data_IF_488817423646
#
_entry.id   IF_488817423646
#
_cell.length_a   1.000
_cell.length_b   1.000
_cell.length_c   1.000
_cell.angle_alpha   90.00
_cell.angle_beta   90.00
_cell.angle_gamma   90.00
#
_symmetry.space_group_name_H-M   'P 1'
#
loop_
_entity.id
_entity.type
_entity.pdbx_description
1 polymer ?
#
# COMPACT_ATOMS: atom_id res chain seq x y z
N UNK A 1 -0.39 -13.53 -6.77
CA UNK A 1 0.10 -14.39 -5.10
C UNK A 1 0.54 -15.88 -6.48
N UNK A 2 1.77 -16.68 -5.57
CA UNK A 2 1.61 -18.65 -6.48
C UNK A 2 0.88 -19.00 -5.92
N UNK A 3 0.99 -20.39 -6.05
CA UNK A 3 0.15 -21.55 -6.10
C UNK A 3 0.52 -21.73 -4.86
N UNK A 4 1.48 -21.59 -4.02
CA UNK A 4 2.13 -21.82 -2.59
C UNK A 4 1.72 -20.99 -1.70
N UNK A 5 0.78 -20.01 -2.17
CA UNK A 5 -0.03 -19.05 -1.02
C UNK A 5 0.37 -18.35 -0.12
N UNK A 6 1.43 -18.06 -0.17
CA UNK A 6 2.09 -16.84 0.54
C UNK A 6 3.54 -15.82 -0.39
N UNK A 7 2.93 -14.79 -0.14
CA UNK A 7 3.98 -13.50 -0.91
C UNK A 7 3.52 -12.71 0.19
N UNK A 8 4.17 -11.49 0.53
CA UNK A 8 4.05 -10.25 1.18
C UNK A 8 5.43 -9.36 0.78
N UNK A 9 5.11 -7.90 0.70
CA UNK A 9 5.97 -7.20 1.42
C UNK A 9 6.11 -7.35 3.21
N UNK A 10 7.41 -7.26 3.41
CA UNK A 10 7.81 -7.19 4.71
C UNK A 10 8.62 -5.68 5.11
N UNK A 11 7.85 -5.39 6.06
CA UNK A 11 8.60 -4.22 6.17
C UNK A 11 8.68 -4.24 7.70
N UNK A 12 10.32 -3.96 7.81
CA UNK A 12 11.26 -3.86 9.01
C UNK A 12 10.72 -2.40 9.59
N UNK A 13 10.67 -2.49 10.79
CA UNK A 13 11.18 -1.33 11.49
C UNK A 13 10.10 -0.10 11.26
N UNK A 14 8.71 -0.47 11.45
CA UNK A 14 7.78 0.27 10.94
C UNK A 14 8.07 1.29 11.72
N UNK A 15 7.91 1.43 13.06
CA UNK A 15 8.44 2.18 14.67
C UNK A 15 9.53 1.79 15.06
N UNK A 16 10.64 2.27 14.75
CA UNK A 16 12.16 1.60 15.28
C UNK A 16 11.94 2.39 16.63
N UNK A 17 13.10 1.95 17.84
CA UNK A 17 13.25 2.08 18.72
C UNK A 17 14.60 2.17 19.44
N UNK A 18 15.31 2.64 20.21
CA UNK A 18 16.26 2.47 20.72
C UNK A 18 16.24 1.81 22.09
N UNK A 19 17.39 0.82 22.22
CA UNK A 19 17.30 -0.09 23.33
C UNK A 19 17.81 0.72 24.82
N UNK A 20 18.01 1.97 24.94
CA UNK A 20 18.36 2.49 26.35
C UNK A 20 17.40 3.88 26.36
N UNK A 21 16.81 3.98 27.21
CA UNK A 21 16.10 5.04 27.88
C UNK A 21 16.44 6.65 27.54
N UNK A 22 15.73 7.43 27.19
CA UNK A 22 16.57 8.62 27.18
C UNK A 22 17.63 9.02 28.07
N UNK A 23 18.64 8.88 28.38
CA UNK A 23 19.70 10.30 28.84
C UNK A 23 20.08 11.34 28.70
N UNK A 24 19.87 12.51 29.62
CA UNK A 24 20.24 13.76 28.72
C UNK A 24 21.77 14.30 28.42
N UNK A 25 22.60 12.92 28.25
CA UNK A 25 23.98 13.28 27.54
C UNK A 25 24.38 12.29 26.66
N UNK A 26 23.36 12.12 26.01
CA UNK A 26 23.66 11.02 24.45
C UNK A 26 23.10 11.30 23.43
N UNK A 27 23.24 12.37 22.88
CA UNK A 27 22.94 12.69 21.46
C UNK A 27 22.77 11.63 20.45
N UNK A 28 23.84 10.55 20.57
CA UNK A 28 23.75 9.20 19.87
C UNK A 28 23.04 8.44 20.52
N UNK A 29 21.64 8.08 20.47
CA UNK A 29 20.86 7.25 20.63
C UNK A 29 20.77 6.35 19.74
N UNK A 30 21.55 4.98 19.66
CA UNK A 30 21.78 4.12 18.44
C UNK A 30 20.63 3.85 18.25
N UNK A 31 19.23 3.90 17.15
CA UNK A 31 17.86 3.47 17.21
C UNK A 31 18.06 2.01 16.26
N UNK A 32 17.57 1.15 17.17
CA UNK A 32 17.24 -0.36 16.48
C UNK A 32 16.37 0.14 15.06
N UNK A 33 17.32 -0.19 13.82
CA UNK A 33 16.51 -0.62 12.81
C UNK A 33 16.11 0.92 12.45
N UNK A 34 15.66 0.47 10.91
CA UNK A 34 15.21 1.54 10.36
C UNK A 34 16.55 2.45 9.52
N UNK A 35 15.50 3.77 8.98
CA UNK A 35 16.66 5.03 8.45
C UNK A 35 16.41 6.21 9.22
N UNK A 36 17.42 7.01 9.19
CA UNK A 36 17.12 8.35 10.13
C UNK A 36 17.79 8.10 11.26
N UNK A 37 17.42 9.18 12.46
CA UNK A 37 17.54 8.97 13.66
C UNK A 37 16.37 9.25 14.12
N UNK A 38 16.76 8.62 15.61
CA UNK A 38 15.41 9.19 16.98
C UNK A 38 14.24 8.00 16.67
N UNK A 39 13.44 7.95 17.99
CA UNK A 39 12.88 6.85 18.26
C UNK A 39 11.22 7.52 17.65
N UNK A 40 10.40 6.33 16.70
CA UNK A 40 9.25 6.60 16.62
C UNK A 40 8.27 5.96 17.25
N UNK A 41 7.45 6.82 18.28
CA UNK A 41 6.54 6.54 19.28
C UNK A 41 5.46 6.01 17.91
N UNK A 42 4.98 4.10 18.82
CA UNK A 42 3.62 3.59 18.07
C UNK A 42 2.74 3.07 19.15
N UNK A 43 2.08 2.98 19.23
CA UNK A 43 0.84 4.07 18.42
C UNK A 43 1.11 5.42 18.18
N UNK A 44 0.73 5.97 16.82
CA UNK A 44 0.90 7.49 16.99
C UNK A 44 -0.32 8.49 17.92
N UNK A 45 0.00 9.47 18.74
CA UNK A 45 -0.89 10.11 19.72
C UNK A 45 -2.21 10.82 19.08
N UNK A 46 -2.15 11.29 18.02
CA UNK A 46 -3.36 11.73 17.45
C UNK A 46 -4.29 11.06 16.45
N UNK A 47 -3.90 9.65 16.16
CA UNK A 47 -4.60 8.83 15.06
C UNK A 47 -3.10 8.42 14.12
N UNK A 48 -3.79 7.49 12.82
CA UNK A 48 -3.15 7.35 11.42
C UNK A 48 -3.93 6.96 10.90
N UNK A 49 -3.41 7.43 9.14
CA UNK A 49 -4.27 6.90 8.33
C UNK A 49 -3.05 5.58 7.13
N UNK A 50 -3.89 4.71 6.86
CA UNK A 50 -3.66 3.73 5.73
C UNK A 50 -4.23 3.91 4.37
N UNK A 51 -3.33 4.15 3.35
CA UNK A 51 -3.91 4.05 2.01
C UNK A 51 -3.35 3.29 1.22
N UNK A 52 -4.08 2.66 0.52
CA UNK A 52 -3.51 1.55 -0.27
C UNK A 52 -4.63 1.34 -1.89
N UNK A 53 -3.47 0.96 -2.42
CA UNK A 53 -3.80 0.68 -3.93
C UNK A 53 -4.32 -0.86 -4.11
N UNK A 54 -5.08 -1.52 -4.00
CA UNK A 54 -5.54 -3.14 -4.65
C UNK A 54 -5.85 -3.21 -6.14
N UNK A 55 -5.70 -4.49 -6.47
CA UNK A 55 -6.63 -5.25 -7.63
C UNK A 55 -6.38 -6.68 -7.30
N UNK A 56 -7.40 -7.22 -7.34
CA UNK A 56 -7.56 -8.62 -6.91
C UNK A 56 -8.24 -9.15 -8.64
N UNK A 57 -7.24 -9.71 -9.10
CA UNK A 57 -7.21 -10.57 -10.03
C UNK A 57 -8.58 -11.56 -10.02
N UNK A 58 -8.29 -12.43 -9.04
CA UNK A 58 -9.20 -13.81 -8.85
C UNK A 58 -9.31 -14.08 -6.98
N UNK A 59 -10.60 -13.84 -6.67
CA UNK A 59 -10.16 -14.44 -5.24
C UNK A 59 -10.41 -16.17 -4.90
N UNK A 60 -9.91 -16.35 -3.77
CA UNK A 60 -10.29 -17.52 -3.34
C UNK A 60 -11.27 -18.09 -2.94
N UNK A 61 -11.86 -19.51 -2.97
CA UNK A 61 -13.25 -19.68 -2.61
C UNK A 61 -13.32 -20.44 -1.16
N UNK A 62 -14.45 -19.56 -0.27
CA UNK A 62 -13.96 -19.41 1.38
C UNK A 62 -14.24 -20.86 1.69
N UNK A 63 -14.68 -22.21 0.79
CA UNK A 63 -14.91 -23.41 0.78
C UNK A 63 -13.90 -24.43 0.52
N UNK A 64 -12.86 -24.22 0.44
CA UNK A 64 -12.08 -25.26 -0.60
C UNK A 64 -10.57 -24.46 -0.01
N UNK A 65 -10.02 -23.20 0.07
CA UNK A 65 -8.77 -22.27 -0.17
C UNK A 65 -9.23 -21.24 0.59
N UNK A 66 -10.08 -20.99 1.65
CA UNK A 66 -10.00 -19.82 2.49
C UNK A 66 -8.91 -18.63 2.69
N UNK A 67 -8.83 -17.73 1.68
CA UNK A 67 -7.59 -17.16 1.52
C UNK A 67 -7.98 -15.19 1.91
N UNK A 68 -8.01 -14.80 2.64
CA UNK A 68 -8.04 -13.42 2.73
C UNK A 68 -7.06 -12.32 2.10
N UNK A 69 -7.13 -11.14 1.89
CA UNK A 69 -6.28 -10.40 0.93
C UNK A 69 -5.95 -9.14 1.79
N UNK A 70 -4.62 -9.40 2.74
CA UNK A 70 -4.54 -9.22 3.62
C UNK A 70 -3.55 -7.60 3.49
N UNK A 71 -4.51 -6.73 3.44
CA UNK A 71 -3.75 -5.49 3.52
C UNK A 71 -2.57 -4.89 4.23
N UNK A 72 -2.59 -5.04 5.32
CA UNK A 72 -1.61 -4.35 6.66
C UNK A 72 -1.82 -5.38 7.90
N UNK A 73 -0.62 -5.53 8.26
CA UNK A 73 -0.78 -6.25 9.54
C UNK A 73 0.34 -5.82 10.24
N UNK A 74 0.49 -5.09 11.50
CA UNK A 74 1.50 -4.65 12.27
C UNK A 74 1.59 -5.44 13.23
N UNK A 75 2.54 -5.66 14.09
CA UNK A 75 3.06 -6.46 14.71
C UNK A 75 4.34 -5.87 15.35
N UNK A 76 3.97 -5.96 16.91
CA UNK A 76 4.92 -5.14 18.02
C UNK A 76 5.44 -6.69 18.77
N UNK A 77 6.84 -6.38 18.62
CA UNK A 77 8.02 -7.10 19.59
C UNK A 77 8.04 -6.64 20.97
N UNK A 78 7.12 -7.16 22.26
CA UNK A 78 7.50 -6.66 23.93
C UNK A 78 8.74 -7.52 24.03
N UNK A 79 9.17 -6.62 25.16
CA UNK A 79 10.94 -7.14 25.57
C UNK A 79 10.55 -8.43 26.15
N UNK A 80 9.28 -9.09 26.57
CA UNK A 80 9.24 -10.54 27.56
C UNK A 80 8.17 -10.95 26.59
N UNK A 81 7.52 -11.00 26.03
CA UNK A 81 6.32 -11.70 25.10
C UNK A 81 6.73 -12.38 24.18
N UNK A 82 5.84 -12.79 23.31
CA UNK A 82 5.85 -13.35 22.23
C UNK A 82 5.15 -12.20 20.85
N UNK A 83 5.39 -12.26 20.04
CA UNK A 83 5.30 -11.11 18.90
C UNK A 83 3.08 -11.32 18.74
N UNK A 84 3.01 -10.41 18.86
CA UNK A 84 1.86 -9.64 19.09
C UNK A 84 1.74 -8.71 18.05
N UNK A 85 0.21 -9.13 16.88
CA UNK A 85 -0.42 -8.37 16.31
C UNK A 85 -1.08 -7.09 17.27
N UNK A 86 -1.08 -5.99 16.40
CA UNK A 86 -1.92 -5.09 16.99
C UNK A 86 -2.49 -3.71 16.09
N UNK A 87 -2.30 -4.13 14.87
CA UNK A 87 -2.92 -3.54 13.74
C UNK A 87 -3.46 -4.43 12.71
N UNK A 88 -4.60 -4.86 12.25
CA UNK A 88 -4.50 -6.08 10.81
C UNK A 88 -5.90 -5.41 10.25
N UNK A 89 -5.82 -5.02 8.98
CA UNK A 89 -6.96 -4.84 7.95
C UNK A 89 -6.77 -5.67 6.94
N UNK A 90 -7.64 -6.50 6.67
CA UNK A 90 -7.66 -7.90 5.99
C UNK A 90 -9.32 -7.40 4.44
N UNK A 91 -9.83 -8.17 3.92
CA UNK A 91 -10.60 -8.37 2.65
C UNK A 91 -10.90 -9.82 3.25
N UNK A 92 -12.43 -10.39 3.96
CA UNK A 92 -12.32 -11.43 4.80
C UNK A 92 -12.16 -12.33 3.32
N UNK A 93 -12.34 -13.91 3.48
CA UNK A 93 -11.71 -15.18 2.30
C UNK A 93 -13.66 -15.48 2.33
N UNK A 94 -14.70 -15.24 3.21
CA UNK A 94 -15.78 -15.28 3.41
C UNK A 94 -16.70 -14.77 2.91
N UNK A 95 -16.67 -13.90 2.97
CA UNK A 95 -17.72 -12.27 2.35
C UNK A 95 -17.20 -11.40 1.32
N UNK A 96 -16.19 -11.46 1.98
CA UNK A 96 -15.20 -10.33 1.11
C UNK A 96 -15.32 -8.64 1.89
N UNK A 97 -15.81 -8.81 2.84
CA UNK A 97 -16.29 -7.52 3.89
C UNK A 97 -14.49 -7.03 4.37
N UNK A 98 -14.47 -6.12 4.45
CA UNK A 98 -13.10 -5.44 4.99
C UNK A 98 -13.05 -5.14 6.44
N UNK A 99 -12.15 -6.18 7.16
CA UNK A 99 -12.06 -5.98 8.31
C UNK A 99 -10.55 -5.57 9.19
N UNK A 100 -10.79 -4.67 10.04
CA UNK A 100 -10.12 -3.90 10.60
C UNK A 100 -9.99 -3.89 12.60
N UNK A 101 -9.09 -4.45 12.66
CA UNK A 101 -9.21 -4.80 13.97
C UNK A 101 -7.83 -4.28 15.11
N UNK A 102 -7.93 -3.39 15.91
CA UNK A 102 -7.05 -2.62 17.04
C UNK A 102 -7.10 -3.97 18.05
N UNK A 103 -7.31 -5.33 17.93
CA UNK A 103 -6.93 -6.07 19.06
C UNK A 103 -5.78 -6.88 18.89
N UNK A 104 -5.11 -6.96 19.98
CA UNK A 104 -3.61 -7.52 20.50
C UNK A 104 -4.13 -9.02 20.37
N UNK A 105 -3.42 -9.68 19.52
CA UNK A 105 -3.63 -11.31 19.53
C UNK A 105 -2.05 -11.53 19.48
N UNK A 106 -1.66 -12.73 19.91
CA UNK A 106 -0.84 -13.26 19.21
C UNK A 106 -0.44 -14.02 18.05
N UNK A 107 0.49 -13.42 17.39
CA UNK A 107 1.30 -13.65 16.13
C UNK A 107 0.83 -15.38 15.83
N UNK A 108 -0.23 -15.61 15.28
CA UNK A 108 -0.57 -17.12 15.17
C UNK A 108 0.69 -17.98 14.00
N UNK A 109 1.13 -19.49 14.49
CA UNK A 109 2.46 -19.85 13.78
C UNK A 109 1.96 -20.73 13.50
N UNK A 110 2.34 -21.03 12.05
CA UNK A 110 1.77 -22.12 11.22
C UNK A 110 0.41 -22.39 10.77
N UNK A 111 -0.29 -21.02 10.77
CA UNK A 111 -1.88 -21.06 10.59
C UNK A 111 -2.17 -20.59 9.54
N UNK A 112 -2.34 -21.55 8.31
CA UNK A 112 -3.14 -21.23 7.14
C UNK A 112 -4.02 -19.95 7.18
N UNK A 113 -5.12 -20.03 8.11
CA UNK A 113 -6.36 -20.03 8.24
C UNK A 113 -6.79 -18.75 9.02
N UNK A 114 -5.66 -17.94 9.53
CA UNK A 114 -6.00 -16.67 10.28
C UNK A 114 -6.31 -15.75 9.88
N UNK A 115 -7.43 -15.05 9.96
CA UNK A 115 -8.51 -13.74 10.35
C UNK A 115 -8.58 -13.08 11.31
N UNK A 116 -8.55 -11.55 11.59
CA UNK A 116 -9.51 -11.40 12.60
C UNK A 116 -10.99 -11.26 12.47
N UNK A 117 -11.68 -11.41 13.83
CA UNK A 117 -13.00 -11.72 14.15
C UNK A 117 -13.98 -10.39 13.53
N UNK A 118 -12.97 -9.11 13.68
CA UNK A 118 -14.12 -8.01 13.21
C UNK A 118 -14.94 -7.34 13.83
N UNK A 119 -15.36 -8.15 15.33
CA UNK A 119 -16.63 -7.87 15.93
C UNK A 119 -15.56 -7.05 17.34
N UNK A 120 -16.57 -6.51 18.33
CA UNK A 120 -16.74 -5.91 19.44
C UNK A 120 -15.98 -4.88 19.36
N UNK A 121 -15.31 -4.19 20.38
CA UNK A 121 -14.41 -2.65 20.33
C UNK A 121 -13.61 -2.24 19.92
N UNK A 122 -12.68 -3.43 19.69
CA UNK A 122 -11.45 -3.39 19.03
C UNK A 122 -11.56 -3.87 17.37
N UNK A 123 -13.26 -4.16 16.90
CA UNK A 123 -13.21 -5.06 15.51
C UNK A 123 -14.21 -4.10 14.45
N UNK A 124 -13.92 -3.59 13.46
CA UNK A 124 -14.58 -3.20 12.78
C UNK A 124 -15.21 -4.27 11.25
N UNK A 125 -15.51 -4.69 10.62
CA UNK A 125 -16.29 -5.45 9.65
C UNK A 125 -17.08 -4.75 8.74
N UNK A 126 -16.81 -4.30 7.08
CA UNK A 126 -17.71 -3.55 6.55
C UNK A 126 -18.06 -4.00 5.79
N UNK A 127 -19.22 -4.45 4.83
CA UNK A 127 -19.37 -4.93 3.68
C UNK A 127 -19.39 -4.09 2.63
N UNK A 128 -18.52 -4.01 1.22
CA UNK A 128 -19.25 -3.10 0.28
C UNK A 128 -18.20 -3.66 -0.73
N UNK A 129 -19.52 -3.76 -1.60
CA UNK A 129 -20.27 -4.62 -2.92
C UNK A 129 -19.37 -4.23 -3.71
N UNK A 130 -18.77 -2.57 -4.28
CA UNK A 130 -17.96 -2.72 -5.40
C UNK A 130 -16.20 -3.08 -5.12
N UNK A 131 -16.34 -3.37 -3.88
CA UNK A 131 -14.51 -4.69 -4.00
C UNK A 131 -15.38 -5.95 -4.76
N UNK A 132 -16.37 -6.35 -4.74
CA UNK A 132 -16.53 -8.19 -4.98
C UNK A 132 -15.45 -7.87 -6.76
N UNK A 133 -15.66 -7.10 -7.66
CA UNK A 133 -15.74 -6.88 -9.25
C UNK A 133 -14.28 -7.64 -9.23
N UNK A 134 -13.52 -8.44 -9.67
CA UNK A 134 -12.07 -9.20 -10.31
C UNK A 134 -11.57 -8.23 -11.41
N UNK A 135 -10.19 -7.61 -11.47
CA UNK A 135 -9.36 -7.18 -12.02
C UNK A 135 -9.58 -5.30 -12.41
N UNK A 136 -10.19 -5.15 -11.40
CA UNK A 136 -10.87 -3.72 -10.99
C UNK A 136 -9.77 -3.04 -9.56
N UNK A 137 -8.73 -2.05 -10.21
CA UNK A 137 -7.86 -1.60 -9.59
C UNK A 137 -8.92 -0.47 -8.56
N UNK A 138 -8.87 -0.53 -7.09
CA UNK A 138 -9.56 0.50 -6.07
C UNK A 138 -8.62 0.76 -4.86
N UNK A 139 -8.91 2.37 -4.35
CA UNK A 139 -8.53 2.78 -3.38
C UNK A 139 -8.76 2.71 -1.81
N UNK A 140 -8.48 1.92 -1.32
CA UNK A 140 -9.19 1.73 0.16
C UNK A 140 -8.26 3.01 0.99
N UNK A 141 -9.14 3.47 1.61
CA UNK A 141 -8.05 4.43 3.14
C UNK A 141 -9.24 3.72 4.58
N UNK A 142 -7.99 3.76 5.04
CA UNK A 142 -8.36 3.42 6.46
C UNK A 142 -7.87 4.51 7.07
N UNK A 143 -8.45 5.32 8.04
CA UNK A 143 -8.57 6.20 9.34
C UNK A 143 -9.01 5.80 10.39
N UNK A 144 -7.56 6.07 11.27
CA UNK A 144 -7.93 5.31 13.39
C UNK A 144 -7.78 7.24 13.61
N UNK A 145 -8.87 7.56 14.24
CA UNK A 145 -8.60 8.19 15.11
C UNK A 145 -8.86 8.17 16.52
N UNK A 146 -7.39 8.91 17.07
CA UNK A 146 -7.20 8.78 18.43
C UNK A 146 -7.87 9.77 19.71
N UNK A 147 -8.84 9.48 20.25
CA UNK A 147 -9.19 10.65 21.28
C UNK A 147 -8.95 10.38 22.65
N UNK A 148 -8.69 11.34 23.31
CA UNK A 148 -8.44 11.21 24.61
C UNK A 148 -9.56 11.20 25.57
N UNK A 149 -10.38 12.30 25.26
CA UNK A 149 -11.45 12.96 25.93
C UNK A 149 -13.02 12.60 25.47
N UNK A 150 -12.92 11.90 24.13
CA UNK A 150 -14.14 11.03 23.59
C UNK A 150 -13.54 9.64 23.05
N UNK A 151 -14.63 8.99 22.83
CA UNK A 151 -14.09 7.75 21.90
C UNK A 151 -13.42 7.78 20.49
N UNK A 152 -12.29 7.22 20.45
CA UNK A 152 -11.66 6.57 19.17
C UNK A 152 -12.97 6.45 18.26
N UNK A 153 -12.13 6.05 17.33
CA UNK A 153 -12.56 5.94 15.77
C UNK A 153 -11.90 5.52 14.60
N UNK A 154 -13.07 4.36 13.61
CA UNK A 154 -12.29 4.51 12.92
C UNK A 154 -13.31 4.91 11.46
N UNK A 155 -12.49 5.13 10.15
CA UNK A 155 -13.05 5.71 9.41
C UNK A 155 -12.50 4.73 7.81
N UNK A 156 -13.59 4.03 6.76
CA UNK A 156 -13.34 3.70 6.16
C UNK A 156 -13.84 4.42 4.98
N UNK A 157 -12.59 4.59 3.91
CA UNK A 157 -12.97 4.90 2.27
C UNK A 157 -12.54 4.32 1.15
N UNK A 158 -13.36 4.42 0.30
CA UNK A 158 -13.38 3.63 -0.76
C UNK A 158 -13.30 4.80 -1.91
N UNK A 159 -12.31 4.29 -2.85
CA UNK A 159 -12.38 4.90 -4.09
C UNK A 159 -12.60 7.00 -4.15
N UNK A 160 -11.81 7.07 -3.10
CA UNK A 160 -12.08 8.77 -2.70
C UNK A 160 -12.92 8.73 -1.94
N UNK A 161 -14.61 8.11 -1.87
CA UNK A 161 -15.95 8.66 -1.29
C UNK A 161 -15.89 7.52 0.50
N UNK A 162 -16.53 8.48 1.42
CA UNK A 162 -16.69 7.54 2.80
C UNK A 162 -17.61 6.93 2.63
N UNK A 163 -16.98 5.58 2.90
CA UNK A 163 -18.35 4.58 2.77
C UNK A 163 -18.63 4.28 4.67
N UNK A 164 -18.09 4.35 5.36
CA UNK A 164 -18.49 3.28 6.92
C UNK A 164 -17.36 4.96 8.12
N UNK A 165 -17.92 4.88 8.90
CA UNK A 165 -17.48 5.38 10.41
C UNK A 165 -18.09 4.35 11.68
N UNK A 166 -17.47 4.42 12.59
CA UNK A 166 -17.69 3.75 14.10
C UNK A 166 -17.18 3.74 14.83
N UNK A 167 -17.27 4.59 16.60
CA UNK A 167 -16.44 4.29 17.18
C UNK A 167 -15.60 2.76 17.39
N UNK A 168 -14.33 2.45 17.15
CA UNK A 168 -12.93 1.53 17.62
C UNK A 168 -12.51 2.27 18.66
N UNK A 169 -11.68 0.82 19.60
CA UNK A 169 -11.03 1.32 20.82
C UNK A 169 -9.34 1.25 19.88
N UNK A 170 -8.89 2.48 20.02
CA UNK A 170 -7.61 2.48 19.29
C UNK A 170 -6.55 1.50 19.71
N UNK A 171 -5.42 1.20 18.90
CA UNK A 171 -4.43 0.45 19.66
C UNK A 171 -3.86 0.57 20.80
N UNK A 172 -3.99 -0.01 21.36
CA UNK A 172 -3.30 0.23 23.09
C UNK A 172 -1.83 0.59 23.11
N UNK A 173 -1.62 1.02 24.25
CA UNK A 173 -0.55 1.94 24.40
C UNK A 173 0.36 0.86 25.23
N UNK A 174 0.18 0.10 25.89
CA UNK A 174 1.37 -0.40 26.67
C UNK A 174 0.84 -1.77 26.04
N UNK A 175 1.63 -2.73 25.89
CA UNK A 175 1.71 -3.96 25.05
C UNK A 175 1.16 -5.34 26.34
N UNK A 176 0.50 -6.23 25.58
CA UNK A 176 -0.35 -6.55 27.01
C UNK A 176 -0.58 -6.60 28.34
N UNK A 177 -1.03 -4.87 28.02
CA UNK A 177 -2.45 -4.81 29.14
C UNK A 177 -1.81 -4.38 30.13
N UNK A 178 -0.35 -4.57 30.52
CA UNK A 178 0.20 -3.12 31.64
C UNK A 178 -0.09 -2.15 31.97
N UNK A 179 0.34 -1.65 33.30
CA UNK A 179 -0.58 -0.35 34.19
C UNK A 179 -0.02 0.83 33.33
N UNK A 180 -0.63 1.71 32.80
CA UNK A 180 -1.26 2.37 31.63
C UNK A 180 0.21 3.78 32.35
N UNK A 181 0.73 3.77 33.30
CA UNK A 181 2.52 4.72 33.93
C UNK A 181 3.64 4.37 33.14
N UNK A 182 3.64 3.46 32.41
CA UNK A 182 4.81 2.95 31.51
C UNK A 182 4.39 2.82 30.03
N UNK A 183 4.97 4.10 29.74
CA UNK A 183 4.99 4.15 28.02
C UNK A 183 6.33 3.32 27.88
N UNK A 184 6.15 1.73 27.50
CA UNK A 184 7.36 1.01 27.23
C UNK A 184 6.71 0.76 25.09
N UNK A 185 7.95 1.74 24.65
CA UNK A 185 8.36 1.56 23.59
C UNK A 185 8.61 0.25 23.00
N UNK A 186 8.04 -0.17 22.14
CA UNK A 186 8.60 -1.78 21.61
C UNK A 186 8.39 -1.70 20.30
N UNK A 187 9.64 -2.11 19.41
CA UNK A 187 9.83 -1.99 18.03
C UNK A 187 8.13 -2.50 17.57
N UNK A 188 8.00 -2.18 16.39
CA UNK A 188 6.89 -2.36 15.27
C UNK A 188 7.46 -2.65 13.85
N UNK A 189 6.83 -4.04 13.31
CA UNK A 189 7.25 -4.09 11.88
C UNK A 189 5.93 -4.72 10.89
N UNK A 190 5.83 -4.99 10.23
CA UNK A 190 4.96 -5.03 10.00
C UNK A 190 4.80 -6.38 8.09
N UNK A 191 3.44 -6.43 7.68
CA UNK A 191 3.73 -6.76 6.48
C UNK A 191 2.60 -6.81 5.71
N UNK A 192 2.56 -6.77 4.56
CA UNK A 192 1.24 -6.48 3.36
C UNK A 192 1.46 -7.64 2.40
N UNK A 193 0.44 -8.36 2.64
CA UNK A 193 0.03 -9.44 2.56
C UNK A 193 0.50 -10.60 3.05
N UNK A 194 0.35 -12.28 2.55
CA UNK A 194 0.56 -13.05 3.36
C UNK A 194 2.23 -13.83 3.84
N UNK A 195 2.74 -13.58 4.94
CA UNK A 195 3.31 -13.65 5.66
C UNK A 195 4.21 -15.61 5.44
N UNK A 196 5.38 -15.62 5.28
CA UNK A 196 5.92 -17.69 5.27
C UNK A 196 4.67 -18.22 6.11
N UNK A 197 4.30 -17.69 7.69
CA UNK A 197 3.90 -18.40 9.10
C UNK A 197 2.46 -18.75 8.34
N UNK A 198 1.88 -18.05 7.59
CA UNK A 198 0.87 -17.99 7.06
C UNK A 198 0.43 -18.41 5.72
N UNK A 199 1.59 -19.49 5.15
CA UNK A 199 1.55 -20.23 3.87
C UNK A 199 0.57 -21.02 3.72
N UNK A 200 -0.52 -20.93 2.78
CA UNK A 200 -1.06 -22.53 2.23
C UNK A 200 -1.19 -22.20 0.74
N UNK A 201 -1.61 -23.32 -0.03
CA UNK A 201 -2.07 -23.66 -0.99
C UNK A 201 -3.14 -22.32 -1.46
N UNK A 202 -3.83 -21.73 -2.35
CA UNK A 202 -4.52 -21.04 -2.56
C UNK A 202 -4.48 -20.17 -4.08
N UNK A 203 -5.77 -20.11 -4.64
CA UNK A 203 -6.02 -19.71 -5.76
C UNK A 203 -6.06 -17.97 -6.06
N UNK A 204 -6.20 -17.09 -4.84
CA UNK A 204 -6.28 -16.05 -4.53
C UNK A 204 -4.94 -15.19 -5.58
N UNK A 205 -5.37 -14.35 -6.50
CA UNK A 205 -4.20 -13.53 -7.12
C UNK A 205 -4.69 -12.31 -6.93
N UNK A 206 -4.03 -11.47 -6.22
CA UNK A 206 -4.16 -10.00 -6.29
C UNK A 206 -2.84 -9.00 -6.34
N UNK A 207 -3.14 -7.76 -6.89
CA UNK A 207 -1.65 -6.75 -6.93
C UNK A 207 -1.65 -5.91 -5.21
N UNK A 208 -1.14 -5.38 -5.49
CA UNK A 208 -0.56 -4.32 -4.64
C UNK A 208 0.10 -3.25 -5.33
N UNK A 209 -0.83 -2.08 -5.25
CA UNK A 209 -0.16 -0.85 -6.20
C UNK A 209 0.49 0.00 -5.38
N UNK A 210 0.51 1.50 -4.69
CA UNK A 210 0.81 2.20 -4.32
C UNK A 210 0.58 2.24 -2.42
N UNK A 211 1.11 2.07 -1.93
CA UNK A 211 0.40 2.77 -0.37
C UNK A 211 1.13 3.59 0.32
N UNK A 212 0.56 4.18 1.54
CA UNK A 212 0.98 5.12 2.32
C UNK A 212 0.47 5.00 3.66
N UNK A 213 1.41 4.82 4.95
CA UNK A 213 1.54 5.13 5.96
C UNK A 213 1.92 6.31 6.69
N UNK A 214 0.64 7.18 7.56
CA UNK A 214 0.91 8.26 8.00
C UNK A 214 0.47 8.41 9.35
N UNK A 215 0.89 9.10 10.20
CA UNK A 215 0.50 9.14 11.69
C UNK A 215 -0.46 10.38 11.50
N UNK A 216 -1.31 10.99 10.88
CA UNK A 216 -1.95 11.79 10.59
C UNK A 216 -3.44 11.25 10.25
N UNK A 217 -4.44 11.86 10.81
CA UNK A 217 -6.14 11.69 10.67
C UNK A 217 -6.49 12.21 9.47
N UNK A 218 -6.78 11.93 8.65
CA UNK A 218 -6.43 12.59 6.96
C UNK A 218 -8.17 12.78 6.64
N UNK A 219 -8.50 14.10 6.41
CA UNK A 219 -9.89 13.91 6.18
C UNK A 219 -10.05 13.78 4.49
N UNK A 220 -12.00 14.17 4.56
CA UNK A 220 -12.15 13.85 3.53
C UNK A 220 -11.67 14.58 1.64
N UNK A 221 -10.34 15.55 2.19
CA UNK A 221 -10.41 16.13 1.10
C UNK A 221 -9.06 15.87 0.61
N UNK A 222 -7.88 15.52 2.11
CA UNK A 222 -6.77 15.18 1.50
C UNK A 222 -6.98 13.20 0.83
N UNK A 223 -7.94 12.89 1.52
CA UNK A 223 -8.38 11.14 0.80
C UNK A 223 -9.00 11.14 -0.71
N UNK A 224 -9.83 12.70 -0.99
CA UNK A 224 -10.04 12.81 -2.46
C UNK A 224 -8.51 13.45 -3.36
N UNK A 225 -8.14 14.00 -2.77
CA UNK A 225 -6.82 14.30 -3.71
C UNK A 225 -5.71 13.06 -3.71
N UNK A 226 -5.73 12.15 -2.58
CA UNK A 226 -5.20 10.39 -2.89
C UNK A 226 -5.73 10.06 -3.79
N UNK A 227 -6.82 9.97 -3.96
CA UNK A 227 -7.63 8.91 -4.75
C UNK A 227 -7.03 9.46 -6.30
N UNK A 228 -7.48 11.28 -6.61
CA UNK A 228 -7.49 12.06 -7.41
C UNK A 228 -5.95 11.67 -8.31
N UNK A 229 -4.66 11.46 -7.29
CA UNK A 229 -3.52 11.21 -8.02
C UNK A 229 -3.39 9.85 -8.11
N UNK A 230 -4.22 9.05 -8.19
CA UNK A 230 -4.26 7.38 -9.11
C UNK A 230 -3.21 6.28 -8.61
N UNK A 231 -3.45 5.18 -8.68
CA UNK A 231 -2.49 4.28 -8.61
C UNK A 231 -0.77 4.39 -9.05
N UNK A 232 -0.83 5.63 -9.91
CA UNK A 232 0.63 5.58 -9.99
C UNK A 232 1.67 6.97 -9.51
N UNK A 233 0.94 7.33 -8.42
CA UNK A 233 1.82 7.98 -7.35
C UNK A 233 2.79 7.39 -6.63
N UNK A 234 3.90 7.76 -7.43
CA UNK A 234 5.36 7.84 -6.31
C UNK A 234 5.33 8.43 -5.25
N UNK A 235 4.84 10.07 -4.83
CA UNK A 235 5.45 10.78 -3.95
C UNK A 235 5.52 10.44 -2.76
N UNK A 236 6.24 11.52 -1.89
CA UNK A 236 6.00 11.54 -0.46
C UNK A 236 5.14 12.43 0.34
N UNK A 237 4.29 12.99 -0.40
CA UNK A 237 2.67 13.67 -0.17
C UNK A 237 3.24 15.23 0.14
N UNK A 238 4.62 15.75 -0.12
CA UNK A 238 5.08 16.84 0.31
C UNK A 238 4.87 17.49 -0.72
N UNK A 239 4.53 17.33 -2.26
CA UNK A 239 4.09 18.19 -3.58
C UNK A 239 3.87 17.45 -4.38
N UNK A 240 2.43 17.09 -3.75
CA UNK A 240 1.44 16.36 -4.43
C UNK A 240 1.16 17.04 -6.24
N UNK A 241 1.29 16.46 -7.24
CA UNK A 241 1.11 17.19 -8.33
C UNK A 241 -0.41 16.17 -8.91
N UNK A 242 -1.36 16.64 -9.36
CA UNK A 242 -2.62 16.69 -10.25
C UNK A 242 -2.32 16.96 -11.76
N UNK A 243 -2.40 16.31 -12.80
CA UNK A 243 -2.47 16.40 -14.01
C UNK A 243 -3.04 17.95 -14.59
N UNK A 244 -2.17 18.77 -15.01
CA UNK A 244 -2.20 19.90 -15.62
C UNK A 244 -2.40 21.31 -14.19
N UNK A 245 -2.02 20.68 -13.02
CA UNK A 245 -1.79 22.15 -12.19
C UNK A 245 -0.59 21.83 -11.54
N UNK A 246 -0.37 23.14 -10.69
CA UNK A 246 0.92 23.33 -10.13
C UNK A 246 0.87 22.36 -8.59
N UNK A 247 2.05 21.71 -8.24
CA UNK A 247 2.51 21.30 -7.18
C UNK A 247 1.16 21.60 -6.35
N UNK A 248 0.31 21.16 -5.29
CA UNK A 248 0.00 21.03 -4.07
C UNK A 248 1.13 20.89 -2.93
N UNK A 249 0.28 21.75 -1.80
CA UNK A 249 1.11 22.24 -0.63
C UNK A 249 1.21 20.71 0.31
N UNK A 250 1.79 20.48 1.03
CA UNK A 250 2.34 19.32 1.68
C UNK A 250 0.57 18.88 2.12
N UNK A 251 0.58 17.64 1.96
CA UNK A 251 -0.65 16.95 2.99
C UNK A 251 -0.60 16.23 4.15
N UNK A 252 0.82 16.54 4.70
CA UNK A 252 0.77 15.94 5.42
C UNK A 252 2.52 16.49 6.22
N UNK A 253 3.03 16.58 7.54
CA UNK A 253 4.28 17.15 7.62
C UNK A 253 5.20 15.85 7.73
N UNK A 254 6.65 16.42 6.94
CA UNK A 254 7.44 15.47 6.95
C UNK A 254 7.36 14.20 7.98
N UNK A 255 7.94 14.30 9.16
CA UNK A 255 7.97 13.71 9.94
C UNK A 255 7.37 12.79 10.48
N UNK A 256 5.64 12.45 10.20
CA UNK A 256 4.46 12.28 10.38
C UNK A 256 4.14 10.98 9.23
N UNK A 257 5.08 11.35 7.90
CA UNK A 257 4.98 10.13 7.20
C UNK A 257 5.69 8.78 7.75
N UNK A 258 5.30 8.24 7.79
CA UNK A 258 5.88 6.56 8.30
C UNK A 258 6.25 5.86 6.96
N UNK A 259 5.57 5.91 5.93
CA UNK A 259 6.13 5.16 4.81
C UNK A 259 5.41 5.57 3.54
N UNK A 260 5.91 5.39 2.28
CA UNK A 260 5.13 5.33 1.16
C UNK A 260 6.22 4.62 0.44
N UNK A 261 5.81 3.48 0.12
CA UNK A 261 5.81 2.10 -1.00
C UNK A 261 5.08 2.26 -2.87
N UNK A 262 5.88 2.21 -3.37
CA UNK A 262 5.65 1.81 -5.00
C UNK A 262 6.74 0.70 -5.82
N UNK A 263 6.59 0.63 -7.01
CA UNK A 263 7.44 -0.28 -7.50
C UNK A 263 8.55 -0.06 -8.30
N UNK A 264 8.13 1.54 -8.38
CA UNK A 264 8.91 2.19 -9.47
C UNK A 264 10.38 2.62 -8.39
N UNK A 265 10.93 2.75 -7.50
CA UNK A 265 11.81 3.24 -6.33
C UNK A 265 11.78 1.42 -5.73
N UNK A 266 12.61 0.83 -6.82
CA UNK A 266 13.10 -1.01 -6.12
C UNK A 266 14.60 -1.00 -6.47
N UNK A 267 14.91 -1.36 -5.77
CA UNK A 267 16.53 -2.50 -5.85
C UNK A 267 16.49 -3.63 -5.67
N UNK A 268 17.33 -4.05 -6.04
CA UNK A 268 18.09 -5.80 -5.86
C UNK A 268 19.42 -5.48 -5.32
N UNK A 269 19.22 -6.08 -4.00
CA UNK A 269 20.40 -6.42 -3.08
C UNK A 269 20.22 -7.50 -2.35
N UNK A 270 21.62 -8.16 -1.57
CA UNK A 270 21.59 -9.24 -1.14
C UNK A 270 21.91 -9.21 0.54
N UNK A 271 21.72 -9.75 1.26
CA UNK A 271 21.74 -9.71 3.05
C UNK A 271 23.07 -8.86 2.96
N UNK A 272 24.22 -9.95 2.25
CA UNK A 272 25.82 -9.10 3.02
C UNK A 272 25.49 -7.17 2.33
N UNK A 273 24.74 -7.08 1.31
CA UNK A 273 24.92 -5.51 1.09
C UNK A 273 23.90 -4.88 1.93
N UNK A 274 22.64 -5.08 1.98
CA UNK A 274 21.51 -5.04 3.22
C UNK A 274 22.10 -4.61 4.29
N UNK A 275 23.11 -5.33 5.20
CA UNK A 275 23.72 -5.53 6.58
C UNK A 275 24.90 -4.22 6.26
N UNK A 276 25.56 -3.72 4.87
CA UNK A 276 26.48 -2.54 4.90
C UNK A 276 25.45 -1.29 4.75
N UNK A 277 24.41 -1.28 4.22
CA UNK A 277 24.08 -0.19 3.79
C UNK A 277 22.59 0.18 4.82
N UNK A 278 22.21 -0.81 5.48
CA UNK A 278 21.09 -0.53 6.63
C UNK A 278 21.30 -1.15 7.71
N UNK A 279 20.33 -0.76 8.94
CA UNK A 279 21.07 -1.35 10.23
C UNK A 279 20.96 -2.55 10.59
N UNK A 280 22.16 -3.71 11.11
CA UNK A 280 22.08 -5.04 11.31
C UNK A 280 20.55 -5.61 11.84
N UNK A 281 20.03 -4.81 12.91
CA UNK A 281 18.89 -5.43 13.24
C UNK A 281 17.97 -5.92 11.92
N UNK A 282 17.91 -4.74 10.79
CA UNK A 282 16.66 -5.20 9.74
C UNK A 282 17.47 -6.14 9.11
N UNK A 283 18.51 -6.08 9.00
CA UNK A 283 19.39 -7.12 8.01
C UNK A 283 19.11 -8.44 8.96
N UNK A 284 18.73 -8.79 9.96
CA UNK A 284 19.02 -10.05 10.86
C UNK A 284 17.21 -10.40 10.62
N UNK A 285 16.94 -9.55 10.72
CA UNK A 285 15.10 -10.02 10.53
C UNK A 285 14.46 -9.91 9.15
N UNK A 286 15.26 -9.31 8.15
CA UNK A 286 14.98 -9.69 6.77
C UNK A 286 15.62 -10.86 6.83
N UNK A 287 16.60 -11.89 6.97
CA UNK A 287 17.11 -12.98 6.96
C UNK A 287 16.31 -13.96 7.81
N UNK A 288 15.75 -13.51 9.18
CA UNK A 288 14.91 -14.55 9.65
C UNK A 288 13.23 -14.86 8.70
N UNK A 289 13.18 -13.49 8.01
CA UNK A 289 11.94 -13.57 7.11
C UNK A 289 11.95 -14.28 5.97
N UNK A 290 13.47 -14.55 5.11
CA UNK A 290 14.11 -15.65 4.06
C UNK A 290 14.20 -16.49 4.23
N UNK A 291 14.27 -17.23 5.65
CA UNK A 291 14.87 -18.45 6.34
C UNK A 291 16.53 -18.45 5.68
N UNK A 292 17.64 -17.73 5.81
CA UNK A 292 18.92 -17.39 5.44
C UNK A 292 19.59 -16.81 6.25
N UNK A 293 21.28 -16.95 6.08
CA UNK A 293 22.16 -16.29 7.16
C UNK A 293 22.09 -14.81 7.01
N UNK A 294 21.95 -14.19 7.60
CA UNK A 294 22.26 -12.63 7.61
C UNK A 294 23.97 -12.46 6.85
N UNK A 295 24.79 -12.74 6.77
CA UNK A 295 25.99 -12.64 5.56
C UNK A 295 25.86 -13.52 4.10
N UNK A 296 24.64 -13.92 3.98
CA UNK A 296 24.13 -14.05 2.67
C UNK A 296 24.58 -13.10 1.55
N UNK A 297 25.00 -14.16 -0.05
CA UNK A 297 25.48 -12.94 -0.65
C UNK A 297 25.45 -12.68 -2.26
N UNK A 298 24.78 -14.68 -2.48
CA UNK A 298 24.32 -15.04 -3.69
C UNK A 298 22.54 -14.41 -4.09
N UNK A 299 21.81 -14.38 -3.25
CA UNK A 299 20.28 -14.42 -3.53
C UNK A 299 20.25 -13.25 -3.68
N UNK A 300 19.69 -12.84 -4.83
CA UNK A 300 19.07 -11.22 -5.00
C UNK A 300 17.61 -11.12 -4.61
N UNK A 301 17.52 -10.19 -3.44
CA UNK A 301 16.65 -9.62 -2.78
C UNK A 301 15.48 -8.31 -3.52
N UNK A 302 14.67 -8.10 -3.49
CA UNK A 302 13.91 -7.01 -4.03
C UNK A 302 13.37 -6.02 -2.68
N UNK A 303 14.06 -5.07 -3.28
CA UNK A 303 13.33 -3.84 -1.83
C UNK A 303 12.90 -2.40 -2.47
N UNK A 304 11.82 -2.03 -1.92
CA UNK A 304 11.10 -1.30 -2.46
C UNK A 304 10.83 0.24 -1.38
N UNK A 305 11.89 0.42 -1.34
CA UNK A 305 12.81 2.07 -0.97
C UNK A 305 10.99 2.62 -0.25
N UNK A 306 11.48 3.02 0.91
CA UNK A 306 10.47 3.78 0.88
C UNK A 306 10.68 5.21 0.82
N UNK A 307 9.42 5.75 0.00
CA UNK A 307 9.88 7.13 -0.34
C UNK A 307 9.69 8.44 0.27
N UNK A 308 9.57 8.29 2.12
CA UNK A 308 10.01 9.07 2.73
C UNK A 308 11.09 8.81 3.50
N UNK A 309 12.00 8.62 2.83
CA UNK A 309 13.14 7.96 3.68
C UNK A 309 14.37 9.02 3.53
N UNK A 310 14.01 10.13 2.86
CA UNK A 310 14.73 11.23 3.01
C UNK A 310 14.03 12.79 3.53
N UNK A 311 12.78 12.16 4.04
CA UNK A 311 12.05 13.26 5.02
C UNK A 311 13.12 13.84 6.06
N UNK A 312 12.69 14.75 6.92
CA UNK A 312 13.24 15.07 8.43
C UNK A 312 12.46 15.08 9.43
N UNK A 313 12.45 14.19 10.82
CA UNK A 313 12.05 13.69 11.40
C UNK A 313 12.65 12.29 12.43
N UNK A 314 11.68 11.62 12.95
CA UNK A 314 12.29 10.32 13.55
C UNK A 314 12.40 8.99 12.40
N UNK A 315 13.44 8.49 12.59
CA UNK A 315 13.72 7.11 11.89
C UNK A 315 12.46 6.14 11.41
N UNK A 316 12.32 5.52 10.27
CA UNK A 316 11.48 5.26 9.62
C UNK A 316 12.12 3.56 8.79
N UNK A 317 10.79 2.99 8.58
CA UNK A 317 11.20 1.98 7.87
C UNK A 317 11.96 2.27 6.68
N UNK A 318 13.07 1.41 6.34
CA UNK A 318 13.78 1.29 4.95
C UNK A 318 12.86 1.08 3.66
N UNK A 319 11.54 0.55 3.94
CA UNK A 319 10.92 0.06 2.72
C UNK A 319 10.00 -1.02 3.32
N UNK A 320 9.89 -1.50 1.81
CA UNK A 320 9.08 -3.26 1.73
C UNK A 320 9.71 -4.01 1.11
N UNK A 321 10.14 -5.18 1.48
CA UNK A 321 10.67 -6.65 1.62
C UNK A 321 10.37 -7.05 1.06
N UNK A 322 10.64 -7.55 -0.67
CA UNK A 322 9.63 -9.04 -0.94
C UNK A 322 10.17 -9.97 -0.74
N UNK A 323 9.03 -10.66 -0.01
CA UNK A 323 8.94 -12.38 0.62
C UNK A 323 8.48 -13.06 -0.55
N UNK A 324 8.91 -14.32 -0.88
CA UNK A 324 8.14 -14.89 -1.33
C UNK A 324 8.59 -15.72 -2.49
N UNK A 325 8.79 -17.02 -2.74
CA UNK A 325 9.40 -18.15 -3.68
C UNK A 325 8.95 -17.99 -5.06
N UNK A 326 8.35 -18.69 -5.73
CA UNK A 326 7.49 -18.44 -6.87
C UNK A 326 6.48 -17.55 -6.71
N UNK A 327 6.05 -17.27 -8.44
CA UNK A 327 5.03 -16.15 -8.56
C UNK A 327 5.17 -14.85 -8.42
N UNK A 328 6.25 -14.49 -7.49
CA UNK A 328 6.03 -13.02 -6.75
C UNK A 328 6.65 -12.50 -7.77
N UNK A 329 5.81 -11.41 -8.42
CA UNK A 329 6.11 -10.51 -9.43
C UNK A 329 6.59 -8.98 -8.65
N UNK A 330 7.15 -8.07 -8.94
CA UNK A 330 7.21 -6.63 -9.13
C UNK A 330 7.37 -6.20 -10.44
N UNK A 331 6.26 -5.12 -10.67
CA UNK A 331 6.31 -4.71 -12.05
C UNK A 331 5.97 -2.70 -11.62
N UNK A 332 6.34 -2.24 -12.69
CA UNK A 332 5.75 -0.82 -12.83
C UNK A 332 5.03 -0.55 -13.75
N UNK A 333 3.86 -0.66 -13.54
CA UNK A 333 3.02 -0.42 -14.63
C UNK A 333 3.10 0.93 -15.23
N UNK A 334 3.16 0.64 -16.97
CA UNK A 334 2.93 1.72 -17.87
C UNK A 334 1.39 1.65 -18.91
N UNK A 335 0.94 2.43 -18.18
CA UNK A 335 -0.86 2.41 -19.03
C UNK A 335 -0.59 2.58 -20.15
N UNK A 336 -1.32 1.77 -21.06
CA UNK A 336 -1.30 1.91 -22.73
C UNK A 336 -1.95 3.26 -23.26
N UNK A 337 -2.41 4.27 -22.25
CA UNK A 337 -2.93 5.49 -22.49
C UNK A 337 -1.89 6.09 -22.42
N UNK A 338 -0.56 6.18 -21.97
CA UNK A 338 0.45 6.76 -21.83
C UNK A 338 1.58 6.29 -22.65
N UNK A 339 1.52 5.24 -22.77
CA UNK A 339 2.63 4.46 -24.04
C UNK A 339 2.19 5.14 -24.97
N UNK A 340 0.98 5.38 -25.42
CA UNK A 340 0.57 5.36 -27.02
C UNK A 340 1.29 7.00 -27.42
N UNK A 341 2.14 7.77 -26.26
CA UNK A 341 2.38 8.87 -26.65
C UNK A 341 3.97 8.54 -27.12
N UNK A 342 4.60 7.62 -26.94
CA UNK A 342 5.50 7.08 -27.61
C UNK A 342 5.65 6.71 -29.04
N UNK A 343 5.05 6.57 -29.34
CA UNK A 343 4.40 5.93 -31.17
C UNK A 343 3.71 7.02 -31.54
N UNK A 344 3.84 8.15 -30.98
CA UNK A 344 2.60 9.46 -31.64
C UNK A 344 1.45 9.77 -31.20
N UNK A 345 1.00 9.09 -30.20
CA UNK A 345 0.51 9.61 -29.29
C UNK A 345 -1.57 9.75 -29.97
N UNK A 346 -2.48 10.15 -29.87
CA UNK A 346 -3.73 10.34 -30.59
C UNK A 346 -3.61 10.29 -31.97
N UNK A 347 -2.89 10.71 -32.56
CA UNK A 347 -2.10 11.10 -34.33
C UNK A 347 -2.44 9.56 -34.57
N UNK A 348 -1.95 8.27 -33.80
CA UNK A 348 -2.15 7.57 -34.48
C UNK A 348 -2.78 6.86 -34.47
N UNK A 349 -3.57 6.66 -33.39
CA UNK A 349 -5.21 6.63 -33.21
C UNK A 349 -6.34 6.90 -34.26
N UNK A 350 -5.80 8.18 -34.50
CA UNK A 350 -6.67 8.35 -35.78
C UNK A 350 -6.41 8.44 -36.98
N UNK A 351 -4.84 7.76 -37.04
CA UNK A 351 -4.64 6.92 -38.31
C UNK A 351 -5.30 5.50 -38.47
N UNK A 352 -5.48 4.57 -37.22
CA UNK A 352 -5.75 3.50 -37.22
C UNK A 352 -7.43 3.77 -38.00
N UNK A 353 -7.86 4.83 -37.58
CA UNK A 353 -9.42 5.01 -37.63
C UNK A 353 -9.66 5.25 -39.52
N UNK A 354 -8.39 6.32 -39.72
CA UNK A 354 -8.45 6.59 -41.54
C UNK A 354 -8.49 5.29 -42.17
N UNK A 355 -7.56 4.33 -41.74
CA UNK A 355 -6.78 2.90 -42.26
C UNK A 355 -8.12 2.12 -42.29
N UNK A 356 -8.97 1.65 -41.39
CA UNK A 356 -10.27 0.55 -40.93
C UNK A 356 -11.24 0.60 -42.56
N UNK A 357 -10.89 -0.55 -42.54
CA UNK A 357 -11.59 -0.84 -44.12
C UNK A 357 -13.01 -2.03 -43.72
N UNK A 358 -13.69 -2.23 -42.56
CA UNK A 358 -14.51 -2.63 -41.76
C UNK A 358 -15.61 -2.17 -40.82
N UNK A 359 -16.33 -2.48 -40.13
CA UNK A 359 -17.31 -1.95 -39.15
C UNK A 359 -16.09 -2.34 -37.78
N UNK A 360 -15.58 -3.28 -38.29
CA UNK A 360 -15.17 -3.99 -36.72
C UNK A 360 -14.05 -3.16 -36.24
N UNK A 361 -13.33 -3.55 -37.21
CA UNK A 361 -11.31 -2.31 -37.58
C UNK A 361 -11.77 -0.49 -36.95
N UNK A 362 -13.30 -0.49 -37.68
CA UNK A 362 -13.23 1.10 -37.03
C UNK A 362 -14.13 1.24 -35.73
N UNK A 363 -15.04 0.48 -35.19
CA UNK A 363 -14.93 0.31 -33.97
C UNK A 363 -14.08 -0.19 -33.18
N UNK A 364 -13.16 -0.74 -33.36
CA UNK A 364 -12.04 -1.44 -32.52
C UNK A 364 -10.91 0.12 -32.11
N UNK A 365 -10.71 0.67 -33.43
CA UNK A 365 -9.73 2.29 -33.65
C UNK A 365 -10.69 3.49 -32.31
N UNK A 366 -11.77 3.20 -33.16
CA UNK A 366 -12.68 4.35 -32.48
C UNK A 366 -12.77 3.99 -30.50
N UNK A 367 -12.90 2.70 -30.50
CA UNK A 367 -13.04 2.74 -29.13
C UNK A 367 -11.32 2.62 -28.28
N UNK A 368 -10.58 2.38 -28.82
CA UNK A 368 -8.90 2.60 -28.35
C UNK A 368 -8.69 4.11 -28.26
N UNK A 369 -8.92 4.95 -29.00
CA UNK A 369 -9.12 6.52 -29.15
C UNK A 369 -9.94 6.88 -27.92
N UNK A 370 -11.15 6.28 -27.73
CA UNK A 370 -11.98 6.74 -26.60
C UNK A 370 -11.59 6.47 -25.13
N UNK A 371 -10.98 4.86 -25.40
CA UNK A 371 -10.41 4.59 -23.71
C UNK A 371 -9.07 5.39 -23.85
N UNK A 372 -7.74 5.67 -24.56
CA UNK A 372 -6.77 6.54 -23.85
C UNK A 372 -7.40 7.88 -23.70
N UNK A 373 -8.38 8.55 -24.91
CA UNK A 373 -8.75 10.09 -24.18
C UNK A 373 -9.41 10.15 -23.35
N UNK A 374 -10.67 9.32 -22.56
CA UNK A 374 -10.97 9.33 -21.08
C UNK A 374 -10.01 8.78 -20.10
N UNK A 375 -9.05 7.96 -20.59
CA UNK A 375 -7.94 7.81 -19.65
C UNK A 375 -6.81 8.89 -19.25
N UNK A 376 -6.46 9.45 -20.01
CA UNK A 376 -5.76 10.35 -20.09
C UNK A 376 -5.65 11.79 -20.30
N UNK A 377 -5.54 12.58 -19.48
CA UNK A 377 -6.05 13.81 -19.64
C UNK A 377 -4.66 14.89 -20.40
N UNK A 378 -3.88 14.65 -20.72
CA UNK A 378 -2.96 14.77 -21.82
C UNK A 378 -2.94 14.40 -23.18
N UNK A 379 -3.62 13.38 -23.21
CA UNK A 379 -4.50 12.96 -24.54
C UNK A 379 -5.27 13.98 -24.81
N UNK A 380 -6.11 14.15 -23.97
CA UNK A 380 -7.45 15.07 -24.19
C UNK A 380 -7.14 16.54 -24.59
N UNK A 381 -6.46 16.94 -24.11
CA UNK A 381 -5.62 18.07 -24.30
C UNK A 381 -5.04 18.11 -25.95
N UNK A 382 -4.34 16.97 -25.67
CA UNK A 382 -3.64 17.69 -27.03
C UNK A 382 -4.99 17.26 -28.16
N UNK A 383 -5.83 16.42 -28.36
CA UNK A 383 -7.06 16.24 -29.07
C UNK A 383 -7.40 17.42 -29.33
N UNK A 384 -7.95 18.45 -28.04
CA UNK A 384 -8.49 19.66 -28.09
C UNK A 384 -7.20 21.05 -28.84
N UNK A 385 -6.28 20.58 -28.44
CA UNK A 385 -5.12 21.79 -29.07
C UNK A 385 -5.20 21.25 -30.64
N UNK A 386 -4.81 20.35 -31.46
CA UNK A 386 -4.82 19.95 -32.54
C UNK A 386 -6.15 20.01 -33.20
N UNK A 387 -7.20 19.86 -32.70
CA UNK A 387 -8.12 20.19 -33.60
C UNK A 387 -8.72 18.65 -33.97
N UNK A 388 -8.08 17.51 -33.21
CA UNK A 388 -8.52 16.26 -33.44
C UNK A 388 -10.24 15.65 -33.57
N UNK A 389 -10.71 16.39 -32.32
CA UNK A 389 -11.91 15.67 -32.11
C UNK A 389 -12.82 16.27 -33.85
N UNK A 390 -12.81 17.49 -34.59
CA UNK A 390 -13.03 17.71 -36.04
C UNK A 390 -12.42 17.01 -37.16
N UNK A 391 -11.17 16.35 -36.96
CA UNK A 391 -10.27 15.26 -37.41
C UNK A 391 -11.40 13.81 -37.12
N UNK A 392 -11.47 13.89 -36.42
CA UNK A 392 -12.34 12.58 -35.82
C UNK A 392 -13.66 12.59 -36.49
N UNK A 393 -14.41 13.41 -36.33
CA UNK A 393 -15.63 13.83 -37.29
C UNK A 393 -15.53 13.58 -38.56
N UNK A 394 -14.41 14.46 -39.57
CA UNK A 394 -13.93 14.09 -40.91
C UNK A 394 -14.12 12.98 -41.15
N UNK A 395 -12.82 11.61 -40.66
CA UNK A 395 -12.65 10.79 -40.96
C UNK A 395 -14.10 9.62 -40.69
N UNK A 396 -14.76 9.45 -39.52
CA UNK A 396 -15.96 9.25 -39.91
C UNK A 396 -17.23 9.40 -40.55
N UNK A 397 -17.22 10.36 -40.75
CA UNK A 397 -18.18 11.36 -42.26
C UNK A 397 -17.91 10.32 -43.38
N UNK A 398 -16.33 9.93 -43.66
CA UNK A 398 -15.65 9.59 -44.80
C UNK A 398 -16.71 8.05 -44.74
N UNK A 399 -16.45 7.39 -43.51
CA UNK A 399 -16.60 6.19 -43.02
C UNK A 399 -17.80 5.32 -43.01
N UNK A 400 -18.80 6.67 -43.23
CA UNK A 400 -20.22 6.55 -43.20
C UNK A 400 -20.77 5.25 -44.01
N UNK A 401 -20.38 5.17 -45.35
CA UNK A 401 -20.59 4.10 -46.58
C UNK A 401 -20.35 2.61 -45.70
N UNK A 402 -19.42 1.98 -44.67
CA UNK A 402 -19.18 0.91 -43.78
C UNK A 402 -20.53 0.60 -43.19
#
# INVERSE_FOLDING_TARGET
MSAEGFACLYLPSVAPQSTTPPTVVAADSSVLGGIGSGDRLFPPQTGLTYSTWICVDKFSDPRTDAHCVRLLTLVRTPQSTKDLICLTAVLSARDKAIIVSTQETPLPQNVGEWEPEGTGECGARVWCPDLLQEGQWHHIVIVLNRAVLKNSSFSLYLDGQHIHSQKLHYITQVPGGGAANLTVASPVYGYIGTPPCWRRYSRLTWKQGPCHLVEEVFNSQNITTLFKLGPHYMGSLQAPLLSGQEPLMPLVAEEKVVFGLNSKAMSQLTLAKIRKVYSRADNKSIAKQLGMSSHENATPIRVLHNSAGHLSGPARALGGVVVGYLGVRVFSPRPVATMIDNVGGCSVLLGLIAMAQDVESLYAAVKALVCVVRSNQVAQQEMDRRRGYQTLAMLLRRKCPL
#
